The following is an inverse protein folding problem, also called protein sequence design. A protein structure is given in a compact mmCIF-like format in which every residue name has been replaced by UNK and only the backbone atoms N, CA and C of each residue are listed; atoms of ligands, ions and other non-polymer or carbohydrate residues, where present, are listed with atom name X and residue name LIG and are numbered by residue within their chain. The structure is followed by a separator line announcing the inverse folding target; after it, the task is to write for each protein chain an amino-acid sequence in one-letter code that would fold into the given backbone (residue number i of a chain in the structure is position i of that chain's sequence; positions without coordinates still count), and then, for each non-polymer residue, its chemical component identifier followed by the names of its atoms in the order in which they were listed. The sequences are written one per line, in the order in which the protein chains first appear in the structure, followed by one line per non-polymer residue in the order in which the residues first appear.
data_IF_710851129611
#
_entry.id   IF_710851129611
#
_cell.length_a   1.000
_cell.length_b   1.000
_cell.length_c   1.000
_cell.angle_alpha   90.00
_cell.angle_beta   90.00
_cell.angle_gamma   90.00
#
_symmetry.space_group_name_H-M   'P 1'
#
loop_
_entity.id
_entity.type
_entity.pdbx_description
1 polymer ?
#
# COMPACT_ATOMS: atom_id res chain seq x y z
N UNK A 1 -19.16 49.35 -30.94
CA UNK A 1 -19.54 48.02 -31.54
C UNK A 1 -18.84 46.59 -30.33
N UNK A 2 -20.02 46.48 -29.59
CA UNK A 2 -19.10 44.86 -28.80
C UNK A 2 -18.72 43.41 -30.25
N UNK A 3 -17.91 43.37 -29.37
CA UNK A 3 -17.76 41.52 -29.75
C UNK A 3 -16.99 41.20 -27.95
N UNK A 4 -18.10 40.78 -27.07
CA UNK A 4 -17.39 39.91 -26.00
C UNK A 4 -17.37 38.49 -26.57
N UNK A 5 -16.05 37.68 -26.88
CA UNK A 5 -15.98 36.46 -26.75
C UNK A 5 -16.10 35.78 -25.61
N UNK A 6 -16.92 34.54 -25.85
CA UNK A 6 -17.34 33.74 -24.50
C UNK A 6 -16.22 33.12 -23.61
N UNK A 7 -15.52 33.87 -22.99
CA UNK A 7 -14.50 33.24 -22.07
C UNK A 7 -14.99 32.02 -21.71
N UNK A 8 -14.45 30.77 -22.06
CA UNK A 8 -14.80 29.60 -21.69
C UNK A 8 -13.52 29.11 -20.67
N UNK A 9 -13.94 30.09 -19.12
CA UNK A 9 -12.98 29.22 -17.99
C UNK A 9 -14.39 28.46 -17.27
N UNK A 10 -14.48 26.88 -18.09
CA UNK A 10 -14.73 26.07 -17.52
C UNK A 10 -13.62 25.80 -16.04
N UNK A 11 -14.51 26.37 -15.10
CA UNK A 11 -13.65 25.90 -14.25
C UNK A 11 -13.66 24.33 -13.40
N UNK A 12 -13.24 23.45 -13.93
CA UNK A 12 -13.43 22.61 -13.87
C UNK A 12 -13.41 22.27 -12.07
N UNK A 13 -14.40 21.82 -11.53
CA UNK A 13 -14.39 21.65 -10.69
C UNK A 13 -13.45 20.68 -9.83
N UNK A 14 -12.87 20.79 -8.83
CA UNK A 14 -11.80 20.47 -8.35
C UNK A 14 -12.07 19.16 -8.11
N UNK A 15 -11.43 17.63 -9.19
CA UNK A 15 -11.74 16.77 -8.68
C UNK A 15 -11.83 15.69 -7.46
N UNK A 16 -12.30 15.69 -6.41
CA UNK A 16 -12.37 15.37 -4.80
C UNK A 16 -12.10 14.08 -5.49
N UNK A 17 -11.03 13.33 -4.16
CA UNK A 17 -9.87 12.13 -4.41
C UNK A 17 -10.72 11.33 -3.26
N UNK A 18 -11.41 11.62 -2.48
CA UNK A 18 -12.08 11.01 -1.29
C UNK A 18 -12.61 9.95 -1.82
N UNK A 19 -13.81 9.83 -2.35
CA UNK A 19 -14.05 8.59 -2.93
C UNK A 19 -13.33 7.72 -3.66
N UNK A 20 -13.24 5.88 -3.27
CA UNK A 20 -13.12 5.73 -4.08
C UNK A 20 -13.66 5.31 -5.46
N UNK A 21 -14.72 5.38 -5.92
CA UNK A 21 -15.88 4.67 -7.03
C UNK A 21 -14.82 6.07 -7.98
N UNK A 22 -15.03 7.23 -8.02
CA UNK A 22 -13.91 8.21 -8.44
C UNK A 22 -13.19 8.07 -9.10
N UNK A 23 -12.31 7.79 -7.91
CA UNK A 23 -10.82 7.15 -8.12
C UNK A 23 -10.36 6.28 -9.18
N UNK A 24 -11.23 5.13 -8.98
CA UNK A 24 -11.44 3.86 -9.81
C UNK A 24 -12.19 4.42 -11.14
N UNK A 25 -12.52 4.96 -11.21
CA UNK A 25 -13.63 5.54 -12.75
C UNK A 25 -12.58 6.61 -13.04
N UNK A 26 -11.22 7.03 -13.05
CA UNK A 26 -10.07 7.88 -13.09
C UNK A 26 -9.66 7.50 -14.43
N UNK A 27 -9.73 8.04 -15.78
CA UNK A 27 -8.91 7.55 -16.59
C UNK A 27 -7.28 7.54 -16.51
N UNK A 28 -6.88 8.29 -15.93
CA UNK A 28 -5.72 8.54 -15.13
C UNK A 28 -5.09 7.29 -14.33
N UNK A 29 -5.79 6.51 -14.03
CA UNK A 29 -5.77 5.76 -12.40
C UNK A 29 -4.90 4.79 -13.04
N UNK A 30 -5.05 4.01 -14.10
CA UNK A 30 -4.33 2.76 -14.53
C UNK A 30 -3.43 2.89 -14.77
N UNK A 31 -2.46 4.10 -15.02
CA UNK A 31 -1.28 4.48 -14.82
C UNK A 31 -0.52 4.65 -13.94
N UNK A 32 -1.58 5.38 -12.78
CA UNK A 32 -1.07 5.09 -11.94
C UNK A 32 -0.62 4.20 -10.56
N UNK A 33 -1.16 3.27 -11.22
CA UNK A 33 -1.54 1.81 -10.89
C UNK A 33 -0.01 1.05 -10.85
N UNK A 34 0.14 1.36 -12.22
CA UNK A 34 1.28 0.76 -12.71
C UNK A 34 2.50 1.25 -12.01
N UNK A 35 2.32 3.01 -11.90
CA UNK A 35 3.78 3.56 -11.57
C UNK A 35 3.79 3.51 -9.73
N UNK A 36 2.77 3.29 -9.59
CA UNK A 36 2.88 2.87 -7.79
C UNK A 36 3.73 1.91 -7.39
N UNK A 37 2.99 0.30 -8.14
CA UNK A 37 3.91 -0.77 -8.55
C UNK A 37 5.40 -0.39 -8.44
N UNK A 38 5.51 0.14 -10.00
CA UNK A 38 7.12 0.18 -10.07
C UNK A 38 7.34 0.86 -8.82
N UNK A 39 7.23 1.74 -8.25
CA UNK A 39 7.75 2.32 -7.07
C UNK A 39 7.72 1.60 -5.91
N UNK A 40 7.48 0.73 -5.68
CA UNK A 40 7.09 -0.41 -4.84
C UNK A 40 7.86 -1.46 -5.04
N UNK A 41 8.16 -1.72 -5.99
CA UNK A 41 9.48 -2.84 -6.64
C UNK A 41 10.27 -2.29 -6.11
N UNK A 42 10.71 -0.95 -6.70
CA UNK A 42 12.12 -0.30 -6.66
C UNK A 42 12.65 0.11 -4.86
N UNK A 43 11.01 0.42 -4.29
CA UNK A 43 11.39 0.26 -2.87
C UNK A 43 11.87 -1.27 -1.89
N UNK A 44 11.87 -2.09 -2.60
CA UNK A 44 11.66 -3.34 -2.34
C UNK A 44 13.47 -3.59 -2.19
N UNK A 45 13.38 -3.30 -3.79
CA UNK A 45 15.35 -3.38 -4.19
C UNK A 45 15.90 -2.69 -3.35
N UNK A 46 15.64 -1.55 -2.33
CA UNK A 46 16.58 -1.26 -1.91
C UNK A 46 16.24 -1.47 0.20
N UNK A 47 15.35 -1.74 -0.08
CA UNK A 47 14.77 -2.13 1.44
C UNK A 47 14.05 -3.44 1.60
N UNK A 48 14.42 -4.58 0.83
CA UNK A 48 13.98 -5.91 0.74
C UNK A 48 13.09 -6.82 1.80
N UNK A 49 14.19 -6.31 3.06
CA UNK A 49 13.79 -6.76 4.17
C UNK A 49 12.54 -6.46 5.00
N UNK A 50 12.85 -5.51 4.89
CA UNK A 50 11.50 -4.01 5.47
C UNK A 50 10.51 -4.63 4.45
N UNK A 51 10.15 -4.08 3.40
CA UNK A 51 8.90 -4.52 2.64
C UNK A 51 8.57 -5.83 2.56
N UNK A 52 9.32 -7.08 3.14
CA UNK A 52 8.82 -8.27 3.31
C UNK A 52 8.02 -8.77 4.76
N UNK A 53 7.78 -7.46 5.74
CA UNK A 53 7.24 -7.53 6.40
C UNK A 53 5.84 -6.56 6.67
N UNK A 54 5.83 -6.22 4.79
CA UNK A 54 4.63 -5.70 4.76
C UNK A 54 3.81 -6.09 3.15
N UNK A 55 4.29 -7.17 3.08
CA UNK A 55 4.17 -7.95 1.69
C UNK A 55 3.36 -9.13 1.73
N UNK A 56 2.39 -9.08 2.87
CA UNK A 56 0.78 -9.86 2.73
C UNK A 56 -0.56 -9.02 3.29
N UNK A 57 -1.63 -8.89 3.28
CA UNK A 57 -2.24 -8.39 4.17
C UNK A 57 -2.40 -8.34 6.11
N UNK A 58 -2.12 -9.58 6.18
CA UNK A 58 -1.90 -9.22 7.77
C UNK A 58 -0.68 -8.84 8.14
N UNK A 59 0.32 -9.10 7.28
CA UNK A 59 1.78 -8.39 8.02
C UNK A 59 1.64 -6.58 7.99
N UNK A 60 1.27 -6.25 6.79
CA UNK A 60 0.69 -5.01 6.54
C UNK A 60 -0.27 -4.15 7.08
N UNK A 61 -1.54 -5.02 7.69
CA UNK A 61 -2.13 -4.58 9.05
C UNK A 61 -1.26 -4.33 10.40
N UNK A 62 -0.72 -5.29 10.59
CA UNK A 62 0.05 -5.37 11.87
C UNK A 62 1.13 -4.49 11.86
N UNK A 63 1.62 -4.49 10.64
CA UNK A 63 2.69 -3.06 10.80
C UNK A 63 2.20 -1.90 10.48
N UNK A 64 1.34 -1.42 10.09
CA UNK A 64 0.71 0.14 9.80
C UNK A 64 -0.07 0.07 10.88
N UNK A 65 -0.97 -0.91 12.15
CA UNK A 65 -0.65 -0.95 13.28
C UNK A 65 0.59 -0.07 14.72
N UNK A 66 1.55 -0.76 14.26
CA UNK A 66 2.75 0.10 14.52
C UNK A 66 3.02 1.06 14.27
N UNK A 67 3.27 1.27 13.10
CA UNK A 67 3.27 2.71 12.78
C UNK A 67 2.06 3.58 13.33
N UNK A 68 0.94 3.43 13.42
CA UNK A 68 -0.08 4.30 13.72
C UNK A 68 0.10 4.76 15.56
N UNK A 69 0.56 3.49 16.34
CA UNK A 69 1.07 3.47 17.38
C UNK A 69 2.14 4.58 17.85
N UNK A 70 3.40 4.26 16.77
CA UNK A 70 4.42 4.83 17.29
C UNK A 70 4.36 6.63 16.92
N UNK A 71 3.24 6.63 16.01
CA UNK A 71 3.35 8.35 15.95
C UNK A 71 1.92 8.87 16.98
N UNK A 72 1.15 8.25 17.64
CA UNK A 72 0.22 8.46 18.36
C UNK A 72 0.84 8.84 19.84
N UNK A 73 2.40 8.38 20.23
CA UNK A 73 3.04 8.51 21.32
C UNK A 73 3.15 9.70 22.03
N UNK A 74 2.44 9.90 22.72
CA UNK A 74 2.88 10.78 24.23
C UNK A 74 4.36 10.24 24.62
N UNK A 75 5.11 11.35 24.66
CA UNK A 75 6.47 11.38 24.79
C UNK A 75 6.36 11.12 26.39
N UNK A 76 5.57 12.23 26.87
CA UNK A 76 5.15 11.83 28.80
C UNK A 76 4.19 10.92 29.30
N UNK A 77 3.64 9.75 28.16
CA UNK A 77 3.45 8.78 28.34
C UNK A 77 3.56 7.85 27.49
N UNK A 78 4.87 7.19 27.87
CA UNK A 78 5.25 6.30 26.70
C UNK A 78 4.73 4.89 26.09
N UNK A 79 4.24 4.50 27.39
CA UNK A 79 2.86 3.24 27.41
C UNK A 79 1.65 3.51 26.18
N UNK A 80 1.53 5.01 25.70
CA UNK A 80 0.48 5.07 24.54
C UNK A 80 1.12 4.47 23.38
N UNK A 81 2.29 4.42 22.94
CA UNK A 81 3.02 4.64 22.08
C UNK A 81 3.03 2.74 21.50
N UNK A 82 3.94 2.11 20.61
CA UNK A 82 4.20 0.45 20.87
C UNK A 82 3.94 -0.15 22.20
N UNK A 83 3.57 -1.19 22.26
CA UNK A 83 3.39 -2.18 23.17
C UNK A 83 3.21 -3.42 22.87
N UNK A 84 3.30 -4.89 23.28
CA UNK A 84 2.98 -5.68 22.83
C UNK A 84 1.27 -6.07 23.25
N UNK A 85 0.95 -5.66 23.96
CA UNK A 85 -0.59 -5.69 24.41
C UNK A 85 -1.36 -4.84 23.22
N UNK A 86 -0.86 -3.59 23.64
CA UNK A 86 -1.81 -2.67 22.08
C UNK A 86 -1.77 -3.10 20.77
N UNK A 87 -0.75 -4.02 20.06
CA UNK A 87 -0.78 -4.72 19.12
C UNK A 87 -1.59 -6.08 19.21
N UNK A 88 -1.48 -6.56 20.28
CA UNK A 88 -2.70 -7.65 19.96
C UNK A 88 -3.90 -7.38 19.85
N UNK A 89 -4.15 -6.32 20.80
CA UNK A 89 -5.37 -5.83 21.04
C UNK A 89 -6.38 -5.05 19.83
N UNK A 90 -5.44 -4.45 18.71
CA UNK A 90 -5.86 -3.96 17.39
C UNK A 90 -6.28 -5.61 17.06
N UNK A 91 -4.68 -6.34 16.67
CA UNK A 91 -5.22 -7.28 15.74
C UNK A 91 -6.13 -8.40 15.81
N UNK A 92 -7.01 -8.62 17.01
CA UNK A 92 -7.73 -9.13 17.72
C UNK A 92 -9.42 -8.22 17.18
N UNK A 93 -9.17 -6.67 17.49
CA UNK A 93 -10.45 -6.11 17.23
C UNK A 93 -10.62 -5.91 15.63
N UNK A 94 -9.58 -5.74 14.88
CA UNK A 94 -9.80 -6.06 13.64
C UNK A 94 -9.55 -7.24 13.01
N UNK A 95 -9.67 -8.31 13.65
CA UNK A 95 -9.57 -9.93 12.92
C UNK A 95 -7.95 -10.37 12.13
N UNK A 96 -6.94 -8.73 12.17
CA UNK A 96 -6.20 -9.15 11.33
C UNK A 96 -5.09 -10.39 11.60
N UNK A 97 -5.09 -10.62 13.00
CA UNK A 97 -4.40 -11.72 13.54
C UNK A 97 -4.66 -11.97 14.90
N UNK A 98 -4.10 -13.48 15.07
CA UNK A 98 -4.71 -13.81 17.01
C UNK A 98 -3.20 -12.70 17.83
N UNK A 99 -3.52 -13.23 19.12
CA UNK A 99 -2.43 -12.31 19.74
C UNK A 99 -1.19 -13.13 19.63
N UNK A 100 -1.04 -14.56 19.37
CA UNK A 100 0.39 -15.14 18.99
C UNK A 100 1.26 -15.12 17.78
N UNK A 101 -0.19 -14.98 16.93
CA UNK A 101 0.63 -14.10 15.73
C UNK A 101 0.99 -13.06 15.29
N UNK A 102 0.31 -12.04 16.36
CA UNK A 102 1.17 -10.46 16.74
C UNK A 102 1.82 -10.27 17.46
N UNK A 103 2.52 -11.14 18.63
CA UNK A 103 3.41 -11.52 19.41
C UNK A 103 4.40 -11.95 18.30
N UNK A 104 4.23 -13.00 17.28
CA UNK A 104 5.61 -13.23 16.68
C UNK A 104 6.07 -12.25 15.87
N UNK A 105 5.12 -11.43 14.88
CA UNK A 105 5.69 -10.48 14.17
C UNK A 105 6.13 -9.12 14.51
N UNK A 106 5.79 -8.69 15.76
CA UNK A 106 6.63 -8.33 16.37
C UNK A 106 8.00 -8.17 16.89
N UNK A 107 7.89 -9.48 17.73
CA UNK A 107 9.11 -10.20 17.63
C UNK A 107 9.98 -10.39 16.40
N UNK A 108 9.53 -10.86 15.05
CA UNK A 108 10.52 -10.72 14.43
C UNK A 108 10.66 -9.12 13.86
N UNK A 109 10.17 -8.11 14.04
CA UNK A 109 10.13 -6.77 13.88
C UNK A 109 11.52 -6.37 14.49
N UNK A 110 11.73 -7.18 16.00
CA UNK A 110 12.43 -6.26 17.22
C UNK A 110 13.65 -7.08 16.68
N UNK A 111 13.94 -8.62 15.76
CA UNK A 111 15.11 -9.26 15.59
C UNK A 111 15.77 -8.69 14.41
N UNK A 112 14.69 -8.09 13.55
CA UNK A 112 15.33 -7.59 12.38
C UNK A 112 15.70 -5.67 12.45
N UNK A 113 15.90 -5.22 13.48
CA UNK A 113 16.20 -3.97 13.76
C UNK A 113 15.37 -2.92 13.09
N UNK A 114 14.24 -3.36 12.96
CA UNK A 114 12.72 -2.57 12.31
C UNK A 114 12.10 -1.67 13.78
N UNK A 115 12.17 -2.41 15.16
CA UNK A 115 11.73 -2.06 16.23
C UNK A 115 12.40 -2.25 17.08
N UNK A 116 12.82 -1.11 18.27
CA UNK A 116 13.72 -1.11 18.74
C UNK A 116 13.13 -0.43 20.33
N UNK A 117 13.56 -1.31 21.65
CA UNK A 117 13.50 -0.52 22.72
C UNK A 117 13.51 1.33 22.75
N UNK A 118 12.57 1.94 23.46
CA UNK A 118 12.64 3.61 23.48
C UNK A 118 14.05 3.50 24.72
N UNK A 119 14.97 4.76 24.16
CA UNK A 119 16.22 4.71 24.93
C UNK A 119 15.53 5.68 26.19
N UNK A 120 16.25 4.96 27.56
CA UNK A 120 16.10 5.10 28.73
C UNK A 120 14.57 5.10 29.18
N UNK A 121 14.05 4.08 29.09
CA UNK A 121 12.43 4.12 29.71
C UNK A 121 11.71 4.26 31.08
N UNK A 122 12.76 4.62 31.86
CA UNK A 122 12.50 5.39 33.34
C UNK A 122 12.21 4.24 33.73
N UNK A 123 11.23 3.08 33.41
CA UNK A 123 10.62 2.34 34.28
C UNK A 123 11.20 0.79 33.60
N UNK A 124 12.29 -0.24 34.02
CA UNK A 124 12.03 -1.44 33.87
C UNK A 124 10.84 -2.56 33.10
N UNK A 125 9.16 -2.64 33.75
CA UNK A 125 8.46 -3.30 33.48
C UNK A 125 7.90 -3.14 32.22
N UNK A 126 7.78 -1.92 31.68
CA UNK A 126 6.66 -1.95 30.45
C UNK A 126 8.02 -1.86 30.15
N UNK A 127 8.12 -2.00 28.56
CA UNK A 127 9.42 -1.90 27.57
C UNK A 127 8.37 -1.02 26.10
N UNK A 128 8.67 -0.05 26.35
CA UNK A 128 7.96 0.48 24.81
C UNK A 128 8.78 0.48 24.25
N UNK A 129 8.54 0.08 22.73
CA UNK A 129 9.26 0.30 21.75
C UNK A 129 9.02 1.36 20.66
N UNK A 130 9.89 1.92 19.94
CA UNK A 130 9.82 3.09 18.46
C UNK A 130 10.20 2.15 17.29
N UNK A 131 9.75 2.78 16.19
CA UNK A 131 10.37 1.93 15.20
C UNK A 131 11.53 2.89 14.88
N UNK A 132 12.65 2.14 14.06
CA UNK A 132 13.78 2.90 13.88
C UNK A 132 13.90 4.05 13.00
N UNK A 133 14.85 4.74 12.85
CA UNK A 133 15.00 6.01 11.72
C UNK A 133 14.62 5.24 10.25
N UNK A 134 15.40 4.18 10.15
CA UNK A 134 15.34 3.22 8.60
C UNK A 134 13.96 2.92 8.17
N UNK A 135 13.40 2.10 9.31
CA UNK A 135 11.87 2.28 8.85
C UNK A 135 11.14 3.21 9.15
N UNK A 136 10.88 4.23 9.54
CA UNK A 136 10.38 5.45 9.35
C UNK A 136 10.96 6.44 8.01
N UNK A 137 11.56 6.34 7.53
CA UNK A 137 12.19 6.87 6.17
C UNK A 137 11.74 6.10 5.06
N UNK A 138 12.07 4.41 5.18
CA UNK A 138 11.09 4.03 4.54
C UNK A 138 9.69 3.98 4.23
N UNK A 139 9.05 4.69 5.33
CA UNK A 139 7.58 4.33 5.21
C UNK A 139 7.08 5.56 4.68
N UNK A 140 8.02 6.96 4.97
CA UNK A 140 7.99 7.95 4.43
C UNK A 140 7.87 8.08 2.66
N UNK A 141 9.31 7.16 2.73
CA UNK A 141 9.24 7.18 0.94
C UNK A 141 7.99 6.17 0.03
N UNK A 142 7.12 5.60 1.29
CA UNK A 142 6.02 4.75 0.43
C UNK A 142 5.51 5.57 0.64
N UNK A 143 4.86 6.65 0.98
CA UNK A 143 3.71 7.40 1.54
C UNK A 143 3.41 8.59 0.69
N UNK A 144 4.49 9.04 0.30
CA UNK A 144 5.58 10.03 -0.57
C UNK A 144 5.20 9.73 -2.19
N UNK A 145 5.33 8.60 -1.77
CA UNK A 145 4.77 7.84 -3.59
C UNK A 145 3.66 7.67 -3.74
N UNK A 146 2.68 7.80 -3.15
CA UNK A 146 0.95 7.54 -3.16
C UNK A 146 0.73 9.06 -3.15
N UNK A 147 1.14 10.12 -2.35
CA UNK A 147 0.52 11.37 -2.80
C UNK A 147 0.80 12.07 -4.21
N UNK A 148 2.45 11.35 -4.47
CA UNK A 148 2.64 11.94 -5.66
C UNK A 148 2.06 11.40 -7.11
N UNK A 149 1.15 10.36 -7.09
CA UNK A 149 0.33 9.98 -7.50
C UNK A 149 -0.95 10.13 -7.52
N UNK A 150 -1.39 10.76 -6.15
CA UNK A 150 -2.91 11.66 -5.91
C UNK A 150 -2.48 12.84 -6.59
N UNK A 151 -1.25 13.83 -6.34
CA UNK A 151 -1.25 14.92 -7.58
C UNK A 151 -1.07 14.68 -8.74
N UNK A 152 -0.65 13.73 -9.60
CA UNK A 152 -0.71 13.30 -10.73
C UNK A 152 -2.74 13.19 -11.66
N UNK A 153 -3.16 13.24 -10.20
CA UNK A 153 -4.89 12.42 -10.51
C UNK A 153 -5.25 13.64 -10.75
N UNK A 154 -4.96 14.95 -9.81
CA UNK A 154 -6.24 15.61 -9.56
C UNK A 154 -5.59 17.38 -9.79
N UNK A 155 -4.15 17.37 -10.07
CA UNK A 155 -3.46 18.19 -10.28
C UNK A 155 -2.73 19.18 -8.72
N UNK A 156 -2.92 18.49 -7.66
CA UNK A 156 -3.03 19.42 -6.85
C UNK A 156 -1.14 19.17 -6.17
N UNK A 157 -0.79 19.88 -5.15
CA UNK A 157 0.92 19.67 -4.92
C UNK A 157 0.94 19.75 -3.49
N UNK A 158 0.20 18.22 -3.23
CA UNK A 158 0.80 17.22 -1.86
C UNK A 158 2.13 16.96 -1.64
N UNK A 159 2.84 16.24 -2.78
CA UNK A 159 4.17 16.29 -2.38
C UNK A 159 4.93 17.78 -1.90
N UNK A 160 4.39 18.81 -2.55
CA UNK A 160 5.59 19.86 -2.41
C UNK A 160 5.18 20.21 -0.84
N UNK A 161 3.92 20.37 -0.20
CA UNK A 161 3.13 20.35 0.95
C UNK A 161 4.06 19.53 2.24
N UNK A 162 4.16 18.31 1.36
CA UNK A 162 4.97 16.98 2.53
C UNK A 162 6.42 17.42 2.58
N UNK A 163 7.35 18.01 1.63
CA UNK A 163 8.56 18.22 1.72
C UNK A 163 8.76 19.54 2.14
N UNK A 164 7.71 20.01 2.15
CA UNK A 164 8.10 21.54 3.22
C UNK A 164 7.81 21.37 4.76
N UNK A 165 7.30 20.25 5.02
CA UNK A 165 6.42 19.81 6.43
C UNK A 165 6.33 18.23 6.69
N UNK A 166 7.72 18.01 6.21
CA UNK A 166 7.66 16.34 6.30
C UNK A 166 7.41 15.66 7.31
N UNK A 167 7.89 16.05 8.73
CA UNK A 167 7.25 15.22 10.17
C UNK A 167 6.31 16.02 10.35
N UNK A 168 5.62 16.81 10.80
CA UNK A 168 4.44 17.26 10.59
C UNK A 168 2.96 16.61 9.68
N UNK A 169 3.25 16.67 8.79
CA UNK A 169 2.45 15.95 7.71
C UNK A 169 2.58 14.72 8.16
N UNK A 170 3.53 13.57 7.71
CA UNK A 170 4.19 12.61 7.99
C UNK A 170 2.84 12.36 9.25
N UNK A 171 3.17 12.59 10.40
CA UNK A 171 2.60 12.44 11.52
C UNK A 171 1.06 12.03 11.32
N UNK A 172 0.49 13.71 10.95
CA UNK A 172 -0.93 13.72 11.42
C UNK A 172 -1.46 12.64 9.74
N UNK A 173 -1.34 12.76 8.88
CA UNK A 173 -2.07 12.07 7.66
C UNK A 173 -1.93 10.82 7.84
N UNK A 174 -0.31 9.98 8.35
CA UNK A 174 0.04 8.79 8.26
C UNK A 174 -0.77 7.84 9.04
N UNK A 175 -1.20 8.45 10.25
CA UNK A 175 -2.07 8.14 11.68
C UNK A 175 -3.36 8.03 11.28
N UNK A 176 -3.89 9.13 10.60
CA UNK A 176 -5.48 9.21 9.55
C UNK A 176 -5.36 7.91 8.66
N UNK A 177 -4.69 7.86 7.95
CA UNK A 177 -4.64 6.85 6.48
C UNK A 177 -4.52 5.66 7.21
N UNK A 178 -3.81 5.23 8.10
CA UNK A 178 -3.58 4.34 8.50
C UNK A 178 -5.00 3.34 9.34
N UNK A 179 -5.45 4.59 10.56
CA UNK A 179 -6.64 4.17 11.41
C UNK A 179 -7.81 3.97 10.27
N UNK A 180 -7.94 4.59 9.42
CA UNK A 180 -9.18 4.55 8.47
C UNK A 180 -9.11 3.08 7.98
N UNK A 181 -7.52 2.95 7.58
CA UNK A 181 -7.75 1.38 6.53
C UNK A 181 -7.71 0.29 7.26
N UNK A 182 -7.08 0.65 8.64
CA UNK A 182 -7.33 -0.86 9.60
C UNK A 182 -8.74 -1.10 9.36
N UNK A 183 -9.74 0.26 9.75
CA UNK A 183 -10.85 -0.19 10.07
C UNK A 183 -12.08 -0.49 9.10
N UNK A 184 -11.54 0.17 7.94
CA UNK A 184 -12.64 -0.20 6.47
C UNK A 184 -12.34 -1.72 5.92
N UNK A 185 -13.36 -2.49 5.89
CA UNK A 185 -13.70 -3.49 5.75
C UNK A 185 -13.61 -3.69 3.81
N UNK A 186 -13.61 -2.69 3.08
CA UNK A 186 -13.11 -2.82 1.87
C UNK A 186 -11.80 -2.76 1.80
N UNK A 187 -10.93 -2.15 2.54
CA UNK A 187 -9.42 -2.58 2.15
C UNK A 187 -8.89 -4.00 3.04
N UNK A 188 -9.45 -4.02 4.09
CA UNK A 188 -8.50 -5.41 5.14
C UNK A 188 -9.81 -6.58 4.40
N UNK A 189 -10.47 -6.97 3.58
CA UNK A 189 -10.94 -7.73 3.32
C UNK A 189 -11.13 -7.57 1.38
N UNK A 190 -9.86 -7.79 1.00
CA UNK A 190 -9.70 -7.55 -0.56
C UNK A 190 -10.94 -8.84 -1.07
N UNK A 191 -11.09 -8.21 -2.59
CA UNK A 191 -11.90 -9.11 -3.14
C UNK A 191 -11.23 -10.73 -3.73
N UNK A 192 -11.87 -12.00 -3.82
CA UNK A 192 -11.59 -12.90 -3.94
C UNK A 192 -10.29 -13.11 -4.77
N UNK A 193 -10.50 -12.30 -5.97
CA UNK A 193 -8.74 -12.60 -6.97
C UNK A 193 -8.05 -12.15 -5.99
N UNK A 194 -7.84 -10.93 -5.22
CA UNK A 194 -7.02 -9.74 -5.19
C UNK A 194 -6.26 -10.59 -3.75
N UNK A 195 -7.33 -11.15 -3.15
CA UNK A 195 -6.94 -12.29 -1.78
C UNK A 195 -6.66 -13.44 -1.93
N UNK A 196 -6.14 -14.29 -3.71
CA UNK A 196 -5.44 -15.04 -3.66
C UNK A 196 -4.25 -14.52 -3.94
N UNK A 197 -3.63 -13.68 -3.88
CA UNK A 197 -2.32 -12.98 -3.88
C UNK A 197 -1.95 -12.79 -2.34
N UNK A 198 -2.29 -11.27 -1.40
CA UNK A 198 -2.10 -11.10 -0.49
C UNK A 198 -2.24 -11.71 0.85
N UNK A 199 -3.03 -13.15 0.87
CA UNK A 199 -3.17 -14.00 2.17
C UNK A 199 -1.91 -14.58 1.70
N UNK A 200 -1.35 -14.66 0.47
CA UNK A 200 0.34 -15.73 0.84
C UNK A 200 1.28 -14.63 1.12
N UNK A 201 2.31 -15.40 1.78
CA UNK A 201 3.25 -14.68 2.19
C UNK A 201 4.16 -14.16 0.81
N UNK A 202 4.87 -12.86 1.15
CA UNK A 202 4.89 -12.09 -0.26
C UNK A 202 4.36 -12.02 -1.41
N UNK A 203 3.10 -12.32 -1.06
CA UNK A 203 1.70 -12.22 -2.22
C UNK A 203 1.70 -10.71 -2.48
N UNK A 204 1.67 -10.14 -1.94
CA UNK A 204 1.42 -8.78 -2.37
C UNK A 204 2.69 -8.00 -2.89
N UNK A 205 3.59 -8.44 -2.99
CA UNK A 205 4.95 -7.93 -3.50
C UNK A 205 4.66 -8.41 -5.06
N UNK A 206 4.41 -9.88 -5.37
CA UNK A 206 4.09 -10.55 -6.53
C UNK A 206 2.83 -9.90 -7.53
N UNK A 207 2.10 -9.03 -6.55
CA UNK A 207 0.77 -8.24 -7.45
C UNK A 207 1.16 -6.91 -7.21
N UNK A 208 2.38 -6.35 -6.73
CA UNK A 208 2.58 -5.21 -7.15
C UNK A 208 3.78 -5.08 -8.57
N UNK A 209 4.71 -6.43 -8.42
CA UNK A 209 5.34 -6.70 -9.34
C UNK A 209 4.25 -7.12 -11.17
N UNK A 210 3.51 -8.20 -11.11
CA UNK A 210 2.49 -8.35 -11.91
C UNK A 210 1.71 -6.67 -12.29
N UNK A 211 1.39 -6.25 -11.53
CA UNK A 211 0.67 -4.62 -12.04
C UNK A 211 1.70 -3.70 -12.13
N UNK A 212 3.31 -3.66 -11.78
CA UNK A 212 4.28 -3.01 -12.99
C UNK A 212 4.57 -3.07 -13.84
N UNK A 213 3.97 -4.28 -14.42
CA UNK A 213 4.16 -4.48 -15.81
C UNK A 213 3.15 -4.73 -16.64
N UNK A 214 2.12 -4.13 -16.65
CA UNK A 214 0.62 -3.71 -16.94
C UNK A 214 0.77 -2.62 -18.28
N UNK A 215 0.74 -3.01 -19.26
CA UNK A 215 0.59 -1.68 -20.15
C UNK A 215 -0.45 -1.09 -20.06
N UNK A 216 -0.13 0.59 -19.42
CA UNK A 216 -1.03 1.86 -18.62
C UNK A 216 -1.72 1.83 -20.10
N UNK A 217 -1.44 1.76 -21.62
CA UNK A 217 -2.28 2.07 -22.88
C UNK A 217 -2.95 0.78 -23.37
N UNK A 218 -2.49 -0.36 -22.88
CA UNK A 218 -2.92 -1.70 -23.73
C UNK A 218 -4.41 -1.89 -23.35
N UNK A 219 -5.31 -1.89 -24.68
CA UNK A 219 -7.12 -1.77 -24.66
C UNK A 219 -6.96 -3.58 -24.36
N UNK A 220 -7.96 -3.74 -23.36
CA UNK A 220 -8.11 -5.48 -23.25
C UNK A 220 -8.58 -6.09 -24.81
N UNK A 221 -8.10 -6.95 -24.95
CA UNK A 221 -8.50 -7.98 -26.12
C UNK A 221 -8.99 -8.87 -25.21
N UNK A 222 -10.72 -9.54 -26.21
CA UNK A 222 -11.51 -10.87 -25.61
C UNK A 222 -11.29 -10.69 -24.08
N UNK A 223 -11.72 -9.83 -22.99
CA UNK A 223 -11.29 -9.17 -21.82
C UNK A 223 -10.56 -9.25 -21.08
N UNK A 224 -9.11 -9.52 -22.15
CA UNK A 224 -7.77 -9.82 -21.05
C UNK A 224 -6.67 -8.96 -21.90
N UNK A 225 -5.91 -8.89 -21.31
CA UNK A 225 -4.61 -7.84 -21.28
C UNK A 225 -3.17 -8.91 -21.09
N UNK A 226 -2.22 -8.55 -22.32
CA UNK A 226 -1.33 -9.15 -22.49
C UNK A 226 -0.06 -8.52 -21.35
N UNK A 227 0.65 -9.15 -20.64
CA UNK A 227 2.01 -8.74 -19.51
C UNK A 227 3.20 -9.06 -20.65
N UNK A 228 3.22 -10.31 -21.88
CA UNK A 228 4.23 -10.31 -22.28
C UNK A 228 4.66 -11.57 -21.65
N UNK A 229 5.80 -12.04 -22.03
CA UNK A 229 7.40 -12.82 -21.36
C UNK A 229 7.23 -12.56 -19.96
N UNK A 230 6.64 -13.58 -18.90
CA UNK A 230 6.80 -13.51 -17.44
C UNK A 230 7.42 -14.99 -16.78
N UNK A 231 8.45 -14.86 -16.29
CA UNK A 231 9.48 -15.87 -15.86
C UNK A 231 9.37 -15.84 -14.63
N UNK A 232 8.45 -16.85 -13.84
CA UNK A 232 8.16 -17.02 -12.72
C UNK A 232 9.70 -17.78 -12.24
N UNK A 233 10.52 -18.22 -12.35
CA UNK A 233 12.19 -18.20 -11.79
C UNK A 233 12.64 -16.74 -11.33
N UNK A 234 12.31 -15.80 -12.42
CA UNK A 234 13.23 -14.25 -11.88
C UNK A 234 12.29 -13.85 -10.86
N UNK A 235 11.15 -14.17 -10.87
CA UNK A 235 10.15 -13.71 -9.75
C UNK A 235 10.85 -14.19 -8.24
N UNK A 236 10.77 -15.73 -8.39
CA UNK A 236 11.30 -15.98 -7.35
C UNK A 236 12.30 -16.16 -6.47
N UNK A 237 13.26 -15.95 -7.47
CA UNK A 237 14.60 -15.11 -7.10
C UNK A 237 14.56 -13.77 -6.68
N UNK A 238 14.06 -12.53 -7.29
CA UNK A 238 13.92 -11.17 -6.81
C UNK A 238 13.34 -11.46 -5.57
N UNK A 239 12.04 -12.01 -5.03
CA UNK A 239 11.33 -12.31 -3.60
C UNK A 239 11.93 -13.07 -2.80
N UNK A 240 13.30 -13.87 -2.60
CA UNK A 240 13.66 -15.00 -2.24
C UNK A 240 12.72 -15.94 -1.80
N UNK A 241 11.70 -16.40 -3.06
CA UNK A 241 10.53 -17.00 -2.47
C UNK A 241 11.23 -18.30 -3.22
N UNK A 242 10.66 -19.65 -2.78
CA UNK A 242 10.56 -21.23 -3.54
C UNK A 242 9.68 -20.95 -4.96
N UNK A 243 10.42 -21.33 -5.48
CA UNK A 243 9.62 -21.43 -7.62
C UNK A 243 8.51 -22.74 -7.15
N UNK A 244 8.66 -23.53 -5.95
CA UNK A 244 7.36 -24.06 -6.19
C UNK A 244 6.27 -23.14 -5.56
N UNK A 245 6.45 -22.42 -4.25
CA UNK A 245 5.33 -21.64 -3.66
C UNK A 245 4.68 -20.64 -4.65
N UNK A 246 6.00 -20.10 -5.60
CA UNK A 246 5.35 -19.19 -6.67
C UNK A 246 4.32 -19.63 -7.88
N UNK A 247 4.60 -21.09 -8.45
CA UNK A 247 4.20 -22.16 -8.91
C UNK A 247 2.51 -22.35 -8.39
N UNK A 248 2.59 -22.72 -7.07
CA UNK A 248 1.22 -22.92 -6.74
C UNK A 248 0.57 -21.49 -6.50
N UNK A 249 1.35 -20.43 -6.17
CA UNK A 249 -0.12 -19.47 -6.38
C UNK A 249 -0.54 -18.97 -7.50
N UNK A 250 0.51 -18.79 -8.73
CA UNK A 250 -0.07 -18.49 -9.74
C UNK A 250 -1.14 -19.45 -10.40
N UNK A 251 -0.83 -20.87 -9.84
CA UNK A 251 -1.66 -21.79 -10.61
C UNK A 251 -3.43 -21.48 -9.41
N UNK A 252 -3.53 -21.17 -8.42
CA UNK A 252 -4.66 -20.65 -7.70
C UNK A 252 -5.25 -19.75 -8.67
N UNK A 253 -4.34 -18.21 -8.99
CA UNK A 253 -4.78 -17.26 -10.07
C UNK A 253 -5.42 -18.05 -11.01
N UNK A 254 -5.05 -18.73 -12.12
CA UNK A 254 -5.38 -19.43 -13.20
C UNK A 254 -6.68 -20.26 -13.23
N UNK A 255 -6.49 -20.92 -11.91
CA UNK A 255 -7.89 -21.23 -11.75
C UNK A 255 -9.41 -20.42 -11.06
N UNK A 256 -8.85 -19.72 -10.82
CA UNK A 256 -9.74 -18.54 -10.72
C UNK A 256 -9.98 -17.49 -11.96
N UNK A 257 -9.29 -17.88 -12.89
CA UNK A 257 -9.50 -17.14 -14.09
C UNK A 257 -9.12 -15.57 -14.08
N UNK A 258 -8.18 -15.06 -12.85
CA UNK A 258 -7.41 -14.04 -13.06
C UNK A 258 -6.55 -14.16 -14.28
N UNK A 259 -5.62 -15.00 -14.01
CA UNK A 259 -4.59 -15.36 -14.81
C UNK A 259 -4.71 -16.04 -15.90
N UNK A 260 -4.14 -16.14 -16.97
CA UNK A 260 -3.91 -17.33 -17.89
C UNK A 260 -2.73 -16.94 -18.77
N UNK A 261 -2.15 -18.10 -19.55
CA UNK A 261 -1.06 -18.42 -20.34
C UNK A 261 -1.55 -19.09 -21.66
N UNK A 262 -0.50 -17.97 -22.79
CA UNK A 262 -0.37 -18.75 -24.03
C UNK A 262 0.39 -18.53 -24.61
N UNK A 263 0.60 -20.02 -25.68
CA UNK A 263 2.10 -19.86 -26.74
C UNK A 263 2.81 -21.44 -26.05
N UNK A 264 3.66 -21.69 -26.75
CA UNK A 264 4.57 -22.96 -26.18
C UNK A 264 5.37 -22.10 -24.97
N UNK A 265 5.42 -23.25 -24.09
CA UNK A 265 6.41 -23.49 -22.98
C UNK A 265 7.81 -21.62 -23.09
N UNK A 266 8.41 -22.05 -23.74
CA UNK A 266 9.87 -21.17 -24.10
C UNK A 266 9.31 -19.71 -24.52
N UNK A 267 7.87 -19.57 -25.21
CA UNK A 267 7.51 -18.03 -25.26
C UNK A 267 6.28 -17.90 -24.70
N UNK A 268 5.91 -18.90 -23.58
CA UNK A 268 4.37 -18.33 -22.95
C UNK A 268 4.22 -17.13 -22.58
N UNK A 269 3.01 -16.58 -22.95
CA UNK A 269 2.99 -15.13 -22.78
C UNK A 269 2.03 -14.81 -21.66
N UNK A 270 2.26 -14.18 -20.86
CA UNK A 270 1.12 -14.05 -19.61
C UNK A 270 -0.17 -13.33 -19.85
N UNK A 271 -1.81 -13.29 -19.59
CA UNK A 271 -2.58 -12.60 -19.57
C UNK A 271 -3.42 -12.33 -18.66
N UNK A 272 -3.81 -11.33 -17.98
CA UNK A 272 -4.31 -10.76 -16.88
C UNK A 272 -6.00 -10.40 -17.06
N UNK A 273 -7.06 -11.37 -16.59
CA UNK A 273 -8.23 -10.65 -16.83
C UNK A 273 -8.59 -9.17 -16.91
N UNK A 274 -9.84 -8.92 -17.67
CA UNK A 274 -10.01 -7.19 -17.23
C UNK A 274 -11.17 -7.22 -16.07
N UNK A 275 -11.52 -8.76 -15.64
CA UNK A 275 -12.04 -7.88 -14.10
C UNK A 275 -11.25 -8.24 -13.18
N UNK A 276 -10.29 -9.04 -13.50
CA UNK A 276 -9.33 -8.70 -12.39
C UNK A 276 -8.45 -7.59 -12.19
N UNK A 277 -8.16 -6.54 -13.26
CA UNK A 277 -7.36 -5.34 -12.72
C UNK A 277 -8.42 -4.46 -12.36
N UNK A 278 -9.97 -4.40 -12.76
CA UNK A 278 -11.21 -3.67 -11.73
C UNK A 278 -10.99 -4.34 -10.60
N UNK A 279 -11.26 -4.93 -10.29
CA UNK A 279 -11.44 -5.27 -8.89
C UNK A 279 -9.96 -5.02 -8.09
N UNK A 280 -8.32 -4.95 -8.87
CA UNK A 280 -7.20 -4.66 -8.37
C UNK A 280 -7.45 -3.02 -8.17
N UNK A 281 -7.89 -2.51 -9.25
CA UNK A 281 -8.07 -1.19 -9.25
C UNK A 281 -9.17 -0.43 -7.97
N UNK A 282 -10.44 -1.04 -7.68
CA UNK A 282 -11.19 -0.36 -7.00
C UNK A 282 -10.95 -1.06 -5.91
N UNK A 283 -10.21 -1.71 -5.06
CA UNK A 283 -9.24 -2.49 -3.59
C UNK A 283 -8.17 -1.28 -4.01
N UNK A 284 -7.55 -0.46 -4.83
CA UNK A 284 -6.59 0.64 -4.53
C UNK A 284 -6.71 1.25 -4.44
N UNK A 285 -8.20 1.95 -5.06
CA UNK A 285 -9.06 2.80 -4.87
C UNK A 285 -9.28 3.67 -3.34
N UNK A 286 -9.36 2.45 -2.86
CA UNK A 286 -9.79 2.91 -1.34
C UNK A 286 -8.66 3.22 -0.22
N UNK A 287 -7.56 3.08 -0.37
CA UNK A 287 -6.26 2.82 -0.24
C UNK A 287 -6.27 4.29 -0.88
N UNK A 288 -6.18 4.74 -1.61
CA UNK A 288 -5.54 6.17 -2.24
C UNK A 288 -6.81 7.28 -1.76
N UNK A 289 -8.10 7.00 -1.74
CA UNK A 289 -9.07 7.90 -0.83
C UNK A 289 -8.75 8.13 0.55
N UNK A 290 -8.52 6.79 1.31
CA UNK A 290 -8.20 6.93 2.63
C UNK A 290 -6.75 7.66 3.00
N UNK A 291 -5.65 8.22 1.57
CA UNK A 291 -4.62 8.75 1.64
C UNK A 291 -4.74 9.97 1.39
N UNK A 292 -5.82 10.02 0.95
CA UNK A 292 -5.79 12.09 0.21
C UNK A 292 -6.90 12.70 1.25
N UNK A 293 -8.01 11.79 1.73
CA UNK A 293 -8.86 12.63 2.53
C UNK A 293 -7.89 12.62 3.92
N UNK A 294 -6.62 11.99 4.34
CA UNK A 294 -6.02 12.04 5.78
C UNK A 294 -4.84 13.06 5.22
N UNK A 295 -4.39 13.12 3.92
CA UNK A 295 -3.56 14.43 3.59
C UNK A 295 -4.06 15.61 3.58
N UNK A 296 -5.84 16.01 3.07
CA UNK A 296 -6.23 16.74 2.77
C UNK A 296 -6.75 17.32 4.46
N UNK A 297 -7.04 16.53 5.23
CA UNK A 297 -6.87 16.73 6.58
C UNK A 297 -6.16 17.07 7.28
N UNK A 298 -5.10 16.33 7.36
CA UNK A 298 -3.64 17.24 8.05
C UNK A 298 -3.35 18.49 7.63
N UNK A 299 -3.37 18.93 6.37
CA UNK A 299 -2.96 20.05 6.03
C UNK A 299 -4.16 21.18 6.68
N UNK A 300 -5.19 20.86 6.69
CA UNK A 300 -6.66 21.75 7.72
C UNK A 300 -6.40 21.56 8.83
N UNK A 301 -5.31 20.64 9.67
CA UNK A 301 -5.43 20.72 10.98
C UNK A 301 -4.17 21.76 10.99
N UNK A 302 -2.78 21.62 10.64
CA UNK A 302 -1.48 22.01 10.45
C UNK A 302 -1.75 23.88 10.25
N UNK A 303 -2.72 24.43 9.81
CA UNK A 303 -3.35 25.58 9.35
C UNK A 303 -3.45 26.68 10.36
N UNK A 304 -3.62 26.04 11.70
CA UNK A 304 -4.05 26.98 12.91
C UNK A 304 -2.84 26.51 14.01
#
# INVERSE_FOLDING_TARGET
MNSLGPSFFTGSAAIRLDDPAVIAAHPGFPRELQAIGQALTAIHDRAPQMVRYMASMQRWLLTQSLFALHLARDPGEPLTGITAARLQEIAIRTGAASRNTAAAHLAELIAHKMVSDVPDPGTKRSRPLVLTAESEAAMRLWFRAHIASLDRLDGKERVRAFDARPDALFTAAHQRAAAKLIADPAWHTPPPAVGAFVWTDCGSNVLHDLFSSLPATVAPTAGRVPLGPYALSALAERYRLSLTSVRRLFHKAEKLGVLSWEGATRNRRLWISKDFIDEHAGWQAVKFAAIAEAFDGATGSAGT
#
